data_IF_326127684514
#
_entry.id   IF_326127684514
#
_cell.length_a   1.000
_cell.length_b   1.000
_cell.length_c   1.000
_cell.angle_alpha   90.00
_cell.angle_beta   90.00
_cell.angle_gamma   90.00
#
_symmetry.space_group_name_H-M   'P 1'
#
loop_
_entity.id
_entity.type
_entity.pdbx_description
1 polymer ?
#
# COMPACT_ATOMS: atom_id res chain seq x y z
N UNK A 1 -19.98 0.01 -15.45
CA UNK A 1 -21.01 -0.87 -15.63
C UNK A 1 -20.45 -2.63 -14.65
N UNK A 2 -21.77 -2.62 -13.89
CA UNK A 2 -21.51 -3.77 -13.56
C UNK A 2 -22.67 -4.94 -13.38
N UNK A 3 -22.35 -5.88 -13.51
CA UNK A 3 -23.64 -7.31 -13.89
C UNK A 3 -23.34 -7.99 -13.07
N UNK A 4 -24.37 -8.66 -12.25
CA UNK A 4 -23.82 -10.38 -11.54
C UNK A 4 -25.10 -10.99 -11.76
N UNK A 5 -25.12 -12.01 -12.11
CA UNK A 5 -26.15 -13.90 -12.86
C UNK A 5 -25.90 -14.67 -11.99
N UNK A 6 -26.62 -14.89 -11.12
CA UNK A 6 -26.77 -16.21 -10.03
C UNK A 6 -27.43 -17.46 -11.35
N UNK A 7 -26.37 -18.14 -11.41
CA UNK A 7 -26.36 -19.20 -12.22
C UNK A 7 -27.60 -20.59 -12.00
N UNK A 8 -27.01 -20.87 -10.18
CA UNK A 8 -27.28 -22.04 -9.96
C UNK A 8 -27.09 -21.62 -8.40
N UNK A 9 -28.14 -22.82 -7.41
CA UNK A 9 -28.27 -21.95 -6.01
C UNK A 9 -26.82 -22.03 -5.18
N UNK A 10 -25.92 -22.15 -5.84
CA UNK A 10 -24.47 -21.95 -5.57
C UNK A 10 -23.38 -21.33 -6.70
N UNK A 11 -23.79 -20.95 -7.72
CA UNK A 11 -22.88 -20.53 -8.35
C UNK A 11 -23.60 -19.20 -9.14
N UNK A 12 -22.22 -17.87 -8.50
CA UNK A 12 -22.73 -16.28 -9.33
C UNK A 12 -21.54 -16.32 -10.20
N UNK A 13 -22.55 -15.37 -11.45
CA UNK A 13 -20.65 -15.20 -12.24
C UNK A 13 -20.94 -13.30 -11.83
N UNK A 14 -19.85 -12.75 -12.33
CA UNK A 14 -20.11 -11.37 -11.99
C UNK A 14 -18.90 -10.90 -13.09
N UNK A 15 -19.23 -9.62 -13.65
CA UNK A 15 -18.60 -8.58 -14.68
C UNK A 15 -18.82 -7.36 -14.66
N UNK A 16 -17.32 -6.49 -15.21
CA UNK A 16 -17.26 -4.97 -14.84
C UNK A 16 -16.30 -4.40 -15.73
N UNK A 17 -17.14 -3.66 -16.26
CA UNK A 17 -16.43 -2.53 -17.00
C UNK A 17 -15.96 -1.25 -16.58
N UNK A 18 -15.33 -0.94 -16.76
CA UNK A 18 -14.77 0.70 -16.45
C UNK A 18 -14.98 1.56 -17.92
N UNK A 19 -15.74 2.87 -17.86
CA UNK A 19 -15.88 3.58 -18.96
C UNK A 19 -15.21 4.84 -19.06
N UNK A 20 -14.36 4.90 -17.83
CA UNK A 20 -13.60 6.26 -17.44
C UNK A 20 -12.73 5.80 -16.34
N UNK A 21 -11.45 6.45 -16.62
CA UNK A 21 -10.13 6.47 -15.38
C UNK A 21 -9.93 7.38 -14.93
N UNK A 22 -9.79 7.61 -13.92
CA UNK A 22 -9.35 8.63 -12.96
C UNK A 22 -7.95 7.80 -12.18
N UNK A 23 -7.06 8.96 -11.70
CA UNK A 23 -6.41 8.37 -10.85
C UNK A 23 -6.55 8.36 -9.37
N UNK A 24 -6.33 7.73 -7.95
CA UNK A 24 -6.51 7.32 -7.09
C UNK A 24 -6.17 9.10 -6.25
N UNK A 25 -7.31 9.37 -5.84
CA UNK A 25 -6.90 10.76 -5.02
C UNK A 25 -6.50 10.59 -3.77
N UNK A 26 -5.09 11.37 -3.67
CA UNK A 26 -4.43 11.40 -2.35
C UNK A 26 -4.54 13.00 -1.52
N UNK A 27 -3.78 13.10 -0.59
CA UNK A 27 -4.30 14.37 -0.11
C UNK A 27 -3.27 15.17 -0.61
N UNK A 28 -3.01 16.42 -0.68
CA UNK A 28 -2.23 17.73 -1.38
C UNK A 28 -1.26 16.98 -0.78
N UNK A 29 0.22 17.46 -1.90
CA UNK A 29 1.76 17.80 -1.07
C UNK A 29 1.79 18.57 -0.23
N UNK A 30 2.58 18.50 0.86
CA UNK A 30 3.34 18.90 2.06
C UNK A 30 2.23 18.86 3.03
N UNK A 31 0.62 18.50 2.96
CA UNK A 31 -0.22 17.96 4.62
C UNK A 31 0.84 17.19 5.19
N UNK A 32 -0.02 16.93 6.24
CA UNK A 32 0.31 16.10 7.81
C UNK A 32 0.42 14.93 7.07
N UNK A 33 -0.38 13.97 6.51
CA UNK A 33 -0.07 12.64 6.19
C UNK A 33 0.55 12.87 4.61
N UNK A 34 0.82 13.50 3.79
CA UNK A 34 1.05 13.34 2.44
C UNK A 34 2.98 13.39 1.96
N UNK A 35 3.54 13.28 2.06
CA UNK A 35 4.94 13.68 1.11
C UNK A 35 5.16 15.03 0.30
N UNK A 36 5.60 15.56 0.53
CA UNK A 36 6.14 17.05 -0.56
C UNK A 36 6.01 16.77 -1.89
N UNK A 37 6.92 16.00 -2.24
CA UNK A 37 7.88 16.29 -3.35
C UNK A 37 7.02 15.15 -4.62
N UNK A 38 6.88 13.73 -4.46
CA UNK A 38 6.50 12.97 -5.14
C UNK A 38 5.02 12.47 -4.77
N UNK A 39 4.22 13.37 -4.36
CA UNK A 39 2.76 13.56 -4.32
C UNK A 39 2.34 13.72 -5.59
N UNK A 40 1.26 13.19 -6.39
CA UNK A 40 0.94 13.62 -7.81
C UNK A 40 0.07 14.98 -7.57
N UNK A 41 -0.21 15.25 -6.61
CA UNK A 41 -0.72 16.98 -6.22
C UNK A 41 0.17 17.60 -6.23
N UNK A 42 1.45 17.68 -6.14
CA UNK A 42 2.76 18.05 -5.97
C UNK A 42 3.14 18.97 -7.25
N UNK A 43 3.24 20.35 -7.19
CA UNK A 43 3.69 21.76 -8.23
C UNK A 43 5.14 21.52 -9.05
N UNK A 44 6.38 20.94 -7.47
CA UNK A 44 7.15 21.01 -7.89
C UNK A 44 8.01 19.54 -7.38
N UNK A 45 9.08 18.53 -7.96
CA UNK A 45 10.41 18.20 -7.53
C UNK A 45 11.10 18.96 -6.97
N UNK A 46 11.53 18.67 -5.55
CA UNK A 46 13.10 19.87 -5.36
C UNK A 46 14.36 18.93 -5.35
N UNK A 47 15.07 19.16 -5.26
CA UNK A 47 16.30 18.91 -5.29
C UNK A 47 17.28 19.40 -4.47
N UNK A 48 18.10 18.23 -3.82
CA UNK A 48 18.88 19.00 -2.52
C UNK A 48 20.08 19.12 -2.82
N UNK A 49 20.05 20.46 -3.84
CA UNK A 49 21.42 21.38 -4.49
C UNK A 49 21.52 22.27 -4.25
N UNK A 50 22.32 23.57 -4.28
CA UNK A 50 22.29 24.87 -4.15
C UNK A 50 21.76 25.46 -5.44
N UNK A 51 20.73 26.31 -4.41
CA UNK A 51 19.98 27.29 -5.56
C UNK A 51 18.46 26.82 -5.40
N UNK A 52 18.02 26.23 -5.00
CA UNK A 52 16.35 26.27 -4.66
C UNK A 52 15.76 25.12 -6.16
N UNK A 53 16.81 24.27 -6.60
CA UNK A 53 16.72 24.09 -8.12
C UNK A 53 15.25 23.28 -7.95
N UNK A 54 14.16 23.37 -8.62
CA UNK A 54 12.88 22.58 -8.63
C UNK A 54 12.59 22.36 -9.99
N UNK A 55 12.21 21.29 -10.27
CA UNK A 55 11.33 20.60 -11.97
C UNK A 55 9.98 21.12 -11.45
N UNK A 56 9.57 21.42 -12.62
CA UNK A 56 8.12 21.70 -12.78
C UNK A 56 6.97 20.53 -12.83
N UNK A 57 6.59 20.23 -12.30
CA UNK A 57 5.67 18.66 -12.57
C UNK A 57 4.57 19.36 -13.18
N UNK A 58 4.37 18.34 -14.51
CA UNK A 58 3.82 18.43 -16.08
C UNK A 58 2.79 17.43 -16.33
N UNK A 59 1.93 17.81 -17.01
CA UNK A 59 0.87 16.46 -17.29
C UNK A 59 1.19 15.53 -17.00
N UNK A 60 0.49 13.98 -16.42
CA UNK A 60 1.09 13.02 -16.45
C UNK A 60 0.71 11.72 -17.26
N UNK A 61 1.33 11.03 -17.86
CA UNK A 61 1.26 10.32 -18.90
C UNK A 61 0.10 9.10 -18.29
N UNK A 62 -1.07 9.98 -18.37
CA UNK A 62 -2.29 8.58 -18.10
C UNK A 62 -2.81 7.91 -19.17
N UNK A 63 -3.37 6.44 -18.70
CA UNK A 63 -3.64 5.36 -19.89
C UNK A 63 -4.99 6.30 -20.92
N UNK A 64 -4.98 5.38 -21.80
CA UNK A 64 -6.64 5.31 -22.63
C UNK A 64 -7.79 4.96 -21.47
N UNK A 65 -8.71 5.55 -22.14
CA UNK A 65 -10.14 5.97 -20.92
C UNK A 65 -11.26 4.43 -21.73
N UNK A 66 -10.17 3.42 -21.33
CA UNK A 66 -10.65 2.42 -22.12
C UNK A 66 -10.13 1.05 -21.78
N UNK A 67 -10.33 -0.33 -21.66
CA UNK A 67 -9.99 -1.51 -21.79
C UNK A 67 -9.90 -1.55 -19.78
N UNK A 68 -10.50 -1.61 -19.30
CA UNK A 68 -10.27 -1.54 -17.90
C UNK A 68 -12.23 -2.48 -17.64
N UNK A 69 -11.74 -3.55 -17.28
CA UNK A 69 -12.56 -4.89 -17.04
C UNK A 69 -12.16 -5.74 -16.27
N UNK A 70 -13.07 -6.63 -15.33
CA UNK A 70 -12.90 -7.82 -15.34
C UNK A 70 -14.57 -8.57 -15.24
N UNK A 71 -14.10 -10.33 -14.78
CA UNK A 71 -14.82 -11.19 -14.92
C UNK A 71 -14.43 -12.09 -13.62
N UNK A 72 -15.45 -12.64 -12.36
CA UNK A 72 -15.66 -13.64 -11.88
C UNK A 72 -16.57 -14.71 -11.31
N UNK A 73 -16.54 -15.43 -10.79
CA UNK A 73 -17.59 -16.48 -10.56
C UNK A 73 -17.08 -16.75 -8.99
N UNK A 74 -18.16 -16.92 -7.97
CA UNK A 74 -18.40 -17.43 -7.09
C UNK A 74 -18.94 -18.56 -7.09
N UNK A 75 -18.18 -19.60 -6.33
CA UNK A 75 -19.18 -21.13 -6.12
C UNK A 75 -19.30 -21.31 -4.41
N UNK A 76 -19.95 -21.28 -3.87
CA UNK A 76 -20.45 -22.22 -2.30
C UNK A 76 -20.71 -23.65 -2.05
N UNK A 77 -19.58 -23.89 -2.12
CA UNK A 77 -19.55 -25.83 -1.73
C UNK A 77 -20.33 -25.77 -0.47
N UNK A 78 -21.32 -26.47 -0.48
CA UNK A 78 -22.39 -26.61 0.78
C UNK A 78 -21.44 -27.72 1.53
N UNK A 79 -20.96 -29.21 0.93
CA UNK A 79 -20.74 -30.44 1.44
C UNK A 79 -19.51 -29.94 2.68
N UNK A 80 -19.09 -28.60 2.39
CA UNK A 80 -17.60 -28.59 3.06
C UNK A 80 -17.98 -27.07 3.43
N UNK A 81 -19.45 -26.33 3.41
CA UNK A 81 -19.41 -25.04 4.29
C UNK A 81 -18.25 -24.17 3.51
N UNK A 82 -17.58 -24.26 2.42
CA UNK A 82 -17.15 -23.18 1.99
C UNK A 82 -17.28 -22.53 0.89
N UNK A 83 -16.93 -21.26 0.74
CA UNK A 83 -17.20 -20.49 -0.49
C UNK A 83 -15.63 -20.30 -1.51
N UNK A 84 -15.77 -20.68 -2.84
CA UNK A 84 -14.44 -20.63 -3.94
C UNK A 84 -15.19 -19.32 -4.55
N UNK A 85 -13.89 -18.30 -5.09
CA UNK A 85 -14.08 -17.69 -6.19
C UNK A 85 -12.89 -17.53 -6.99
N UNK A 86 -13.18 -17.51 -8.01
CA UNK A 86 -12.02 -17.26 -8.99
C UNK A 86 -12.20 -15.87 -9.86
N UNK A 87 -11.02 -14.98 -9.78
CA UNK A 87 -11.21 -13.46 -10.36
C UNK A 87 -10.37 -13.50 -11.85
N UNK A 88 -10.75 -12.58 -13.26
CA UNK A 88 -10.11 -11.93 -13.72
C UNK A 88 -10.01 -10.65 -13.76
N UNK A 89 -9.18 -9.70 -13.97
CA UNK A 89 -9.34 -8.85 -14.36
C UNK A 89 -7.72 -7.69 -14.82
N UNK A 90 -8.57 -7.36 -16.19
CA UNK A 90 -7.54 -6.33 -16.82
C UNK A 90 -7.74 -5.01 -16.75
N UNK A 91 -6.78 -3.80 -16.07
CA UNK A 91 -6.93 -2.48 -15.59
C UNK A 91 -5.26 -2.14 -15.89
N UNK A 92 -5.50 -0.26 -15.84
CA UNK A 92 -4.55 0.29 -15.99
C UNK A 92 -4.61 0.87 -14.22
N UNK A 93 -3.63 1.16 -13.80
CA UNK A 93 -3.27 1.32 -12.55
C UNK A 93 -3.62 2.45 -11.87
N UNK A 94 -4.46 2.69 -11.29
CA UNK A 94 -4.84 3.92 -10.61
C UNK A 94 -3.55 4.38 -9.55
N UNK A 95 -2.85 4.23 -9.60
CA UNK A 95 -1.67 4.25 -8.90
C UNK A 95 -0.46 4.63 -9.80
N UNK A 96 -0.02 5.75 -9.73
CA UNK A 96 1.17 6.31 -10.07
C UNK A 96 2.05 5.39 -10.02
N UNK A 97 3.41 5.03 -10.88
CA UNK A 97 4.77 4.42 -10.39
C UNK A 97 5.15 5.29 -9.61
N UNK A 98 6.24 4.56 -8.54
CA UNK A 98 6.97 5.34 -7.88
C UNK A 98 7.68 6.27 -8.21
N UNK A 99 8.52 5.90 -9.18
CA UNK A 99 9.33 7.24 -9.91
C UNK A 99 8.39 8.01 -10.67
N UNK A 100 9.17 9.08 -11.56
CA UNK A 100 8.95 10.07 -12.20
C UNK A 100 9.76 10.28 -13.54
N UNK A 101 8.74 10.70 -14.45
CA UNK A 101 9.63 10.77 -15.66
C UNK A 101 10.78 11.83 -15.38
N UNK A 102 11.62 12.92 -15.79
CA UNK A 102 12.66 13.69 -15.70
C UNK A 102 12.29 14.15 -17.17
N UNK A 103 12.81 15.58 -17.70
CA UNK A 103 12.84 15.74 -19.04
C UNK A 103 12.82 17.36 -19.15
N UNK A 104 13.40 17.82 -20.30
CA UNK A 104 14.04 19.20 -20.70
C UNK A 104 15.08 19.56 -19.71
N UNK A 105 16.36 19.22 -20.00
CA UNK A 105 17.43 19.27 -19.49
C UNK A 105 18.11 20.36 -19.25
N UNK A 106 18.71 21.42 -18.34
CA UNK A 106 19.59 22.16 -18.33
C UNK A 106 21.02 21.87 -18.17
N UNK A 107 22.52 23.18 -18.58
CA UNK A 107 23.25 22.64 -18.16
C UNK A 107 24.01 23.33 -16.49
N UNK A 108 24.42 22.33 -15.66
CA UNK A 108 24.88 22.79 -14.69
C UNK A 108 25.90 21.82 -14.03
N UNK A 109 27.17 23.17 -14.30
CA UNK A 109 28.63 22.86 -14.31
C UNK A 109 29.08 21.33 -14.94
N UNK A 110 29.56 20.16 -14.77
CA UNK A 110 29.44 18.87 -15.64
C UNK A 110 28.05 17.82 -15.52
N UNK A 111 27.50 18.73 -15.48
CA UNK A 111 25.91 17.70 -15.38
C UNK A 111 24.74 18.09 -15.44
N UNK A 112 23.68 17.73 -15.71
CA UNK A 112 22.38 18.13 -16.46
C UNK A 112 21.95 18.28 -15.40
N UNK A 113 20.59 19.30 -15.26
CA UNK A 113 19.48 19.25 -14.15
C UNK A 113 17.82 19.11 -14.95
N UNK A 114 17.22 18.17 -14.78
CA UNK A 114 15.58 18.46 -15.07
C UNK A 114 14.79 19.34 -14.69
N UNK A 115 14.23 20.34 -15.79
CA UNK A 115 13.18 21.64 -15.41
C UNK A 115 12.10 21.07 -15.32
N UNK A 116 11.29 19.27 -15.65
CA UNK A 116 10.24 19.28 -16.01
C UNK A 116 10.25 17.50 -15.19
N UNK A 117 9.63 17.20 -14.61
CA UNK A 117 8.88 15.93 -14.27
C UNK A 117 7.44 15.88 -14.75
N UNK A 118 6.74 14.32 -14.57
CA UNK A 118 6.01 13.93 -14.70
C UNK A 118 5.37 12.20 -14.08
N UNK A 119 4.30 12.39 -13.88
CA UNK A 119 4.03 11.06 -12.84
C UNK A 119 3.76 10.22 -14.08
N UNK A 120 3.76 9.24 -14.32
CA UNK A 120 3.57 7.86 -14.99
C UNK A 120 2.74 6.45 -14.45
N UNK A 121 1.46 6.06 -15.35
CA UNK A 121 0.41 5.70 -14.98
C UNK A 121 0.55 4.08 -15.47
N UNK A 122 0.80 2.73 -14.77
CA UNK A 122 0.74 1.71 -15.21
C UNK A 122 -0.45 1.32 -16.76
N UNK A 123 -0.13 0.78 -17.40
CA UNK A 123 -1.30 0.49 -18.53
C UNK A 123 -0.85 -1.25 -18.53
N UNK A 124 -2.18 -1.73 -18.61
CA UNK A 124 -2.38 -3.49 -19.10
C UNK A 124 -2.00 -4.57 -18.03
N UNK A 125 -2.20 -4.08 -16.87
CA UNK A 125 -2.21 -4.72 -15.76
C UNK A 125 -3.51 -5.95 -15.70
N UNK A 126 -2.26 -6.88 -15.68
CA UNK A 126 -3.95 -8.35 -15.56
C UNK A 126 -3.98 -8.92 -14.09
N UNK A 127 -4.38 -9.28 -13.32
CA UNK A 127 -4.42 -9.42 -12.20
C UNK A 127 -5.18 -11.11 -12.49
N UNK A 128 -5.27 -12.01 -12.12
CA UNK A 128 -5.95 -13.50 -11.96
C UNK A 128 -5.71 -13.77 -10.20
N UNK A 129 -7.09 -14.02 -9.78
CA UNK A 129 -7.34 -14.21 -8.29
C UNK A 129 -8.01 -15.55 -8.06
N UNK A 130 -7.77 -16.55 -6.86
CA UNK A 130 -8.68 -17.28 -6.29
C UNK A 130 -8.70 -16.82 -5.15
N UNK A 131 -9.83 -17.30 -4.39
CA UNK A 131 -10.31 -17.01 -3.02
C UNK A 131 -11.00 -18.19 -2.19
N UNK A 132 -10.58 -18.13 -0.95
CA UNK A 132 -11.33 -19.37 -0.60
C UNK A 132 -11.95 -19.01 1.40
N UNK A 133 -13.04 -19.02 1.42
CA UNK A 133 -13.43 -18.63 2.90
C UNK A 133 -14.32 -19.91 3.71
N UNK A 134 -14.07 -19.95 4.75
CA UNK A 134 -14.93 -21.00 5.39
C UNK A 134 -14.49 -20.50 7.10
N UNK A 135 -15.50 -21.01 7.61
CA UNK A 135 -15.92 -20.83 9.28
C UNK A 135 -15.20 -22.31 9.41
N UNK A 136 -13.44 -22.20 10.43
CA UNK A 136 -13.03 -23.49 11.55
C UNK A 136 -13.02 -22.83 12.60
N UNK A 137 -13.70 -23.80 13.46
CA UNK A 137 -13.46 -23.67 15.13
C UNK A 137 -13.87 -22.71 15.28
N UNK A 138 -15.06 -22.10 14.97
CA UNK A 138 -15.56 -20.65 15.23
C UNK A 138 -14.64 -19.23 14.65
N UNK A 139 -13.64 -19.33 13.80
CA UNK A 139 -12.98 -18.72 13.40
C UNK A 139 -13.53 -18.79 11.74
N UNK A 140 -13.48 -17.13 11.03
CA UNK A 140 -14.17 -17.44 10.02
C UNK A 140 -12.78 -16.84 9.42
N UNK A 141 -12.29 -17.73 8.30
CA UNK A 141 -11.53 -17.94 7.56
C UNK A 141 -11.61 -17.36 6.64
N UNK A 142 -10.30 -16.38 5.54
CA UNK A 142 -10.89 -16.20 4.57
C UNK A 142 -8.70 -16.42 4.22
N UNK A 143 -9.26 -16.99 3.09
CA UNK A 143 -7.05 -16.99 1.98
C UNK A 143 -7.53 -16.43 0.42
N UNK A 144 -6.47 -15.58 -0.08
CA UNK A 144 -6.41 -15.59 -0.95
C UNK A 144 -5.14 -15.43 -1.89
N UNK A 145 -5.51 -16.03 -3.18
CA UNK A 145 -3.89 -15.86 -3.85
C UNK A 145 -4.69 -14.94 -5.25
N UNK A 146 -3.28 -14.43 -5.57
CA UNK A 146 -3.23 -13.65 -7.08
C UNK A 146 -2.29 -13.36 -7.61
N UNK A 147 -2.16 -13.91 -8.63
CA UNK A 147 -0.90 -13.60 -9.76
C UNK A 147 -1.56 -11.96 -10.38
N UNK A 148 0.01 -11.30 -10.76
CA UNK A 148 -0.43 -9.93 -11.38
C UNK A 148 0.83 -9.66 -12.32
N UNK A 149 -0.02 -9.76 -13.19
CA UNK A 149 1.37 -9.42 -14.13
C UNK A 149 1.68 -7.65 -14.78
N UNK A 150 2.40 -7.56 -14.95
CA UNK A 150 2.85 -6.35 -15.63
C UNK A 150 2.81 -4.90 -15.08
N UNK A 151 2.94 -5.27 -13.70
CA UNK A 151 2.69 -4.57 -12.77
C UNK A 151 3.54 -3.60 -12.18
N UNK A 152 3.14 -2.58 -11.48
CA UNK A 152 4.68 -1.61 -11.64
C UNK A 152 5.44 -2.17 -10.30
N UNK A 153 7.08 -2.37 -10.46
CA UNK A 153 7.40 -2.50 -9.64
C UNK A 153 8.35 -1.65 -9.08
N UNK A 154 9.21 -1.52 -7.82
CA UNK A 154 9.99 -0.54 -7.12
C UNK A 154 10.73 -0.03 -8.37
N UNK A 155 10.72 1.19 -8.68
CA UNK A 155 11.40 2.16 -9.22
C UNK A 155 11.78 3.29 -9.01
N UNK A 156 13.10 3.88 -9.26
CA UNK A 156 13.67 5.16 -9.24
C UNK A 156 12.81 6.40 -9.83
N UNK A 157 13.30 7.82 -10.47
CA UNK A 157 13.07 8.17 -11.14
C UNK A 157 13.61 8.19 -12.91
N UNK A 158 13.30 8.02 -13.45
CA UNK A 158 13.63 7.75 -14.84
C UNK A 158 13.83 8.62 -15.94
N UNK A 159 15.10 9.39 -17.19
CA UNK A 159 15.36 10.26 -17.57
C UNK A 159 15.47 9.93 -19.40
N UNK A 160 15.03 8.90 -19.76
CA UNK A 160 14.83 7.99 -20.91
C UNK A 160 13.83 7.46 -21.19
N UNK A 161 13.33 6.71 -19.94
CA UNK A 161 11.98 5.88 -20.46
C UNK A 161 10.71 6.50 -20.02
N UNK A 162 9.57 6.14 -20.99
CA UNK A 162 8.50 6.65 -20.52
C UNK A 162 7.64 5.53 -19.48
N UNK A 163 8.03 4.92 -18.98
CA UNK A 163 7.80 3.26 -18.04
C UNK A 163 8.93 3.29 -17.39
N UNK A 164 8.53 2.89 -15.70
CA UNK A 164 9.31 2.41 -14.54
C UNK A 164 9.50 0.54 -15.38
N UNK A 165 10.19 0.05 -14.03
CA UNK A 165 10.07 -1.51 -14.15
C UNK A 165 9.03 -1.96 -14.10
N UNK A 166 8.53 -3.21 -15.26
CA UNK A 166 7.16 -3.91 -14.89
C UNK A 166 7.49 -5.48 -14.34
N UNK A 167 6.80 -5.79 -13.66
CA UNK A 167 6.81 -7.46 -13.42
C UNK A 167 5.55 -8.11 -13.03
N UNK A 168 5.98 -9.47 -13.13
CA UNK A 168 4.68 -10.30 -12.65
C UNK A 168 4.78 -10.66 -11.20
N UNK A 169 3.85 -10.81 -10.70
CA UNK A 169 4.34 -11.00 -9.06
C UNK A 169 3.19 -11.74 -8.31
N UNK A 170 3.51 -12.52 -7.27
CA UNK A 170 2.84 -13.09 -6.55
C UNK A 170 2.45 -12.24 -5.54
N UNK A 171 0.66 -12.21 -5.47
CA UNK A 171 -0.13 -12.44 -3.71
C UNK A 171 -0.35 -13.67 -3.13
N UNK A 172 -0.43 -13.37 -1.63
CA UNK A 172 -0.75 -14.72 -1.19
C UNK A 172 -1.59 -13.57 0.25
N UNK A 173 -2.68 -14.07 0.79
CA UNK A 173 -3.04 -13.49 2.45
C UNK A 173 -3.85 -14.57 3.06
N UNK A 174 -4.01 -14.60 4.10
CA UNK A 174 -4.59 -15.68 5.03
C UNK A 174 -5.50 -14.51 5.81
N UNK A 175 -6.23 -14.48 5.85
CA UNK A 175 -6.77 -14.10 7.27
C UNK A 175 -8.05 -14.96 8.47
N UNK A 176 -8.05 -14.25 9.32
CA UNK A 176 -9.03 -15.07 10.57
C UNK A 176 -10.12 -13.85 11.09
N UNK A 177 -11.19 -14.03 11.13
CA UNK A 177 -12.06 -13.09 12.10
C UNK A 177 -12.41 -13.98 13.57
N UNK A 178 -12.12 -13.61 14.53
CA UNK A 178 -12.91 -14.04 15.38
C UNK A 178 -13.54 -13.90 16.83
N UNK A 179 -15.04 -14.02 16.86
CA UNK A 179 -15.29 -13.19 18.19
C UNK A 179 -15.12 -13.55 19.57
N UNK A 180 -14.69 -12.71 19.93
CA UNK A 180 -14.67 -12.46 21.34
C UNK A 180 -15.49 -13.27 22.27
N UNK A 181 -15.27 -14.28 23.03
CA UNK A 181 -16.20 -14.54 24.26
C UNK A 181 -16.03 -13.33 25.00
N UNK A 182 -17.47 -13.81 26.09
CA UNK A 182 -17.44 -13.13 27.32
C UNK A 182 -16.30 -13.50 28.07
N UNK A 183 -15.68 -12.52 29.12
CA UNK A 183 -14.56 -12.91 29.72
C UNK A 183 -14.62 -11.89 31.16
N UNK A 184 -13.70 -12.24 32.24
CA UNK A 184 -14.09 -11.06 33.14
C UNK A 184 -13.31 -9.52 32.42
N UNK A 185 -12.91 -9.16 31.47
CA UNK A 185 -11.88 -8.56 30.94
C UNK A 185 -12.58 -7.48 29.57
N UNK A 186 -13.84 -7.96 29.45
CA UNK A 186 -14.59 -7.74 28.53
C UNK A 186 -15.86 -8.66 28.07
N UNK A 187 -16.88 -7.96 27.82
CA UNK A 187 -17.87 -8.44 27.25
C UNK A 187 -18.17 -9.61 26.13
N UNK A 188 -17.95 -8.91 25.33
CA UNK A 188 -17.56 -9.54 23.68
C UNK A 188 -16.50 -8.69 22.71
N UNK A 189 -16.55 -8.66 21.69
CA UNK A 189 -15.59 -8.08 20.88
C UNK A 189 -15.15 -9.05 19.45
N UNK A 190 -14.16 -8.50 19.12
CA UNK A 190 -13.80 -9.24 17.52
C UNK A 190 -12.30 -9.02 17.72
N UNK A 191 -11.16 -10.36 17.49
CA UNK A 191 -9.67 -10.25 16.69
C UNK A 191 -10.09 -10.48 15.50
N UNK A 192 -9.18 -9.83 14.76
CA UNK A 192 -8.52 -10.20 13.24
C UNK A 192 -7.29 -10.14 12.81
N UNK A 193 -6.59 -11.35 12.89
CA UNK A 193 -5.25 -11.43 12.12
C UNK A 193 -5.07 -12.09 11.08
N UNK A 194 -4.41 -10.91 10.09
CA UNK A 194 -3.84 -11.21 8.77
C UNK A 194 -2.40 -11.57 8.73
N UNK A 195 -2.26 -12.73 7.78
CA UNK A 195 -0.58 -12.56 6.82
C UNK A 195 -0.56 -12.55 5.60
N UNK A 196 0.17 -11.78 5.08
CA UNK A 196 0.76 -11.22 3.65
C UNK A 196 1.91 -11.75 3.28
N UNK A 197 1.48 -12.38 1.69
CA UNK A 197 3.10 -12.94 1.44
C UNK A 197 3.41 -12.34 0.06
N UNK A 198 4.03 -11.79 -0.96
CA UNK A 198 4.48 -11.59 -1.71
C UNK A 198 5.42 -11.70 -2.64
N UNK A 199 5.79 -11.99 -3.53
CA UNK A 199 6.40 -12.25 -4.35
C UNK A 199 6.84 -12.01 -5.84
N UNK A 200 7.94 -11.60 -6.05
CA UNK A 200 8.52 -11.19 -7.81
C UNK A 200 8.59 -12.74 -8.24
N UNK A 201 7.88 -13.36 -9.40
CA UNK A 201 8.09 -13.88 -10.48
C UNK A 201 9.38 -13.71 -11.25
N UNK A 202 9.11 -12.12 -12.02
CA UNK A 202 9.74 -11.53 -12.93
C UNK A 202 9.86 -10.16 -13.51
N UNK A 203 10.69 -9.70 -14.10
CA UNK A 203 11.00 -8.53 -14.46
C UNK A 203 10.48 -8.53 -15.83
N UNK A 204 9.69 -7.67 -16.31
CA UNK A 204 8.84 -7.93 -17.71
C UNK A 204 9.28 -6.69 -18.54
N UNK A 205 9.80 -5.51 -17.86
CA UNK A 205 9.56 -4.22 -19.16
C UNK A 205 11.33 -3.66 -17.75
N UNK A 206 12.39 -3.10 -18.53
CA UNK A 206 12.82 -2.00 -17.80
C UNK A 206 13.99 -2.51 -16.81
N UNK A 207 14.05 -3.60 -16.81
CA UNK A 207 15.11 -4.35 -15.87
C UNK A 207 16.01 -3.35 -15.31
N UNK A 208 16.63 -2.97 -16.04
CA UNK A 208 17.94 -1.25 -15.59
C UNK A 208 17.18 -0.22 -14.11
N UNK A 209 16.22 -0.39 -14.58
CA UNK A 209 15.24 0.57 -13.67
C UNK A 209 14.91 -0.04 -12.29
N UNK A 210 14.83 -1.79 -12.38
CA UNK A 210 14.29 -1.78 -10.89
C UNK A 210 15.16 -1.72 -10.03
N UNK A 211 15.05 -1.48 -8.76
CA UNK A 211 15.38 -1.75 -7.74
C UNK A 211 15.65 -2.50 -6.45
N UNK A 212 16.30 -3.78 -7.12
CA UNK A 212 16.13 -5.24 -6.57
C UNK A 212 17.80 -4.93 -5.49
N UNK A 213 17.67 -5.73 -4.05
CA UNK A 213 18.94 -5.68 -3.84
C UNK A 213 20.43 -6.57 -4.99
N UNK A 214 21.40 -5.96 -4.37
CA UNK A 214 22.34 -6.55 -5.61
C UNK A 214 21.96 -5.87 -7.06
N UNK A 215 21.38 -5.03 -7.01
CA UNK A 215 21.27 -4.03 -8.38
C UNK A 215 21.92 -3.01 -8.63
N UNK A 216 22.99 -2.66 -9.65
CA UNK A 216 23.26 -1.16 -10.11
C UNK A 216 22.75 -0.16 -9.54
N UNK A 217 21.80 -0.20 -9.49
CA UNK A 217 21.11 1.61 -8.71
C UNK A 217 20.67 1.15 -7.30
N UNK A 218 20.85 0.13 -6.74
CA UNK A 218 20.37 -0.25 -5.29
C UNK A 218 22.08 0.21 -4.67
N UNK A 219 21.86 1.42 -4.08
CA UNK A 219 23.26 2.19 -3.87
C UNK A 219 23.10 1.87 -2.12
N UNK A 220 23.88 1.49 -1.34
CA UNK A 220 24.19 1.77 0.00
C UNK A 220 24.17 3.56 0.64
N UNK A 221 23.20 4.13 0.91
CA UNK A 221 23.61 5.03 1.12
C UNK A 221 24.22 5.97 1.77
N UNK A 222 25.26 5.21 2.47
CA UNK A 222 26.65 5.54 3.33
C UNK A 222 28.00 5.42 2.47
N UNK A 223 28.07 4.82 1.33
CA UNK A 223 29.09 4.71 0.55
C UNK A 223 28.97 4.99 -0.92
N UNK A 224 28.11 5.00 -1.51
CA UNK A 224 27.49 5.61 -2.75
C UNK A 224 27.99 4.18 -3.84
N UNK A 225 28.26 3.03 -3.20
CA UNK A 225 28.44 2.59 -4.44
C UNK A 225 27.74 1.70 -5.16
N UNK A 226 27.54 1.65 -6.50
CA UNK A 226 27.00 0.77 -6.91
C UNK A 226 26.44 -0.19 -6.86
N UNK A 227 25.21 -1.14 -6.58
CA UNK A 227 25.14 -2.67 -5.64
C UNK A 227 25.08 -2.97 -4.62
N UNK A 228 26.03 -1.78 -3.52
CA UNK A 228 26.14 -1.83 -2.18
C UNK A 228 25.29 -1.77 -1.44
N UNK A 229 24.03 -1.32 -2.01
CA UNK A 229 22.71 -1.52 -0.86
C UNK A 229 22.12 -2.62 -0.36
N UNK A 230 21.17 -2.16 0.27
CA UNK A 230 20.29 -3.31 0.78
C UNK A 230 18.65 -3.52 0.81
N UNK A 231 17.95 -4.23 2.19
CA UNK A 231 16.90 -3.60 1.97
C UNK A 231 16.33 -2.05 2.88
N UNK A 232 17.62 -2.20 3.90
CA UNK A 232 17.60 -0.96 5.11
C UNK A 232 17.95 0.02 3.68
N UNK A 233 18.37 0.28 2.56
CA UNK A 233 18.33 1.31 1.95
C UNK A 233 16.94 1.32 0.98
N UNK A 234 16.00 0.87 0.80
CA UNK A 234 14.51 0.75 0.64
C UNK A 234 14.45 -0.15 -0.58
N UNK A 235 15.58 -0.94 -1.01
CA UNK A 235 16.08 -1.95 -2.15
C UNK A 235 14.76 -3.31 -1.83
N UNK A 236 14.26 -3.23 -2.99
CA UNK A 236 13.44 -4.47 -2.85
C UNK A 236 14.33 -6.24 -3.01
N UNK A 237 13.38 -6.81 -2.04
CA UNK A 237 13.96 -8.29 -1.99
C UNK A 237 12.91 -9.05 -3.45
N UNK A 238 13.03 -10.60 -3.41
CA UNK A 238 12.30 -11.18 -4.16
C UNK A 238 10.94 -11.45 -3.38
N UNK A 239 11.04 -11.61 -2.22
CA UNK A 239 9.69 -12.18 -0.99
C UNK A 239 10.05 -11.03 -0.06
N UNK A 240 8.16 -11.17 0.12
CA UNK A 240 8.38 -9.88 1.57
C UNK A 240 7.13 -10.96 1.84
N UNK A 241 6.91 -10.64 3.49
CA UNK A 241 6.55 -10.76 4.65
C UNK A 241 5.36 -10.32 5.73
N UNK A 242 4.29 -9.69 5.76
CA UNK A 242 3.64 -9.03 6.59
C UNK A 242 2.87 -9.17 7.08
N UNK A 243 2.55 -8.90 8.64
CA UNK A 243 1.77 -9.39 9.67
C UNK A 243 0.51 -8.11 9.98
N UNK A 244 -0.86 -8.47 10.06
CA UNK A 244 -1.62 -7.38 10.69
C UNK A 244 -2.48 -7.85 11.91
N UNK A 245 -3.02 -7.21 12.72
CA UNK A 245 -3.67 -8.08 14.18
C UNK A 245 -4.55 -6.65 14.45
N UNK A 246 -5.70 -6.81 14.53
CA UNK A 246 -6.73 -5.67 15.20
C UNK A 246 -7.19 -6.75 16.13
N UNK A 247 -7.24 -6.11 17.78
CA UNK A 247 -8.13 -6.72 18.48
C UNK A 247 -9.01 -5.60 19.19
N UNK A 248 -10.34 -5.62 19.13
CA UNK A 248 -11.18 -4.98 19.43
C UNK A 248 -12.57 -5.46 20.41
N UNK A 249 -12.06 -5.80 21.58
CA UNK A 249 -12.63 -5.82 22.79
C UNK A 249 -13.91 -4.89 23.02
N UNK A 250 -14.99 -4.89 23.72
CA UNK A 250 -16.36 -4.08 23.64
C UNK A 250 -16.54 -4.50 25.21
N UNK A 251 -16.96 -3.61 25.98
CA UNK A 251 -17.65 -3.41 27.46
C UNK A 251 -18.96 -2.77 27.61
N UNK A 252 -19.88 -3.61 27.52
CA UNK A 252 -21.33 -3.39 27.38
C UNK A 252 -21.96 -2.55 28.53
N UNK A 253 -22.89 -1.71 28.25
CA UNK A 253 -23.62 -0.90 29.29
C UNK A 253 -22.95 -0.84 30.68
N UNK A 254 -21.54 -0.27 30.22
CA UNK A 254 -20.61 0.38 31.30
C UNK A 254 -21.17 1.75 32.11
N UNK A 255 -22.13 2.78 31.58
CA UNK A 255 -22.92 3.42 31.77
C UNK A 255 -24.21 2.89 31.32
N UNK A 256 -25.22 3.44 31.80
CA UNK A 256 -26.57 3.47 31.42
C UNK A 256 -27.08 3.96 29.74
N UNK A 257 -27.27 3.32 28.55
CA UNK A 257 -26.94 2.86 27.16
C UNK A 257 -25.51 3.54 26.68
N UNK A 258 -24.82 3.72 27.58
CA UNK A 258 -23.19 3.19 27.09
C UNK A 258 -22.59 2.11 27.10
N UNK A 259 -21.78 2.09 25.50
CA UNK A 259 -21.13 0.94 25.15
C UNK A 259 -19.73 1.88 25.15
N UNK A 260 -18.37 0.94 25.57
CA UNK A 260 -16.93 1.40 24.85
C UNK A 260 -16.69 0.29 23.98
N UNK A 261 -16.00 0.17 23.03
CA UNK A 261 -14.62 -0.01 22.44
C UNK A 261 -13.69 0.25 22.35
N UNK A 262 -12.37 -0.63 22.56
CA UNK A 262 -11.21 -0.24 22.96
C UNK A 262 -10.42 -1.09 21.99
N UNK A 263 -10.52 -0.19 20.25
CA UNK A 263 -9.88 -1.33 19.34
C UNK A 263 -8.23 -0.89 19.50
N UNK A 264 -7.68 -1.87 19.19
CA UNK A 264 -5.95 -1.73 19.26
C UNK A 264 -5.87 -2.41 17.46
N UNK A 265 -4.67 -2.07 16.87
CA UNK A 265 -4.00 -2.40 15.61
C UNK A 265 -2.80 -2.31 15.61
N UNK A 266 -2.36 -3.28 15.21
CA UNK A 266 -0.51 -3.59 14.92
C UNK A 266 -0.60 -4.04 13.39
N UNK A 267 0.29 -3.44 12.58
CA UNK A 267 0.82 -3.94 11.65
C UNK A 267 2.60 -4.26 11.38
N UNK A 268 3.13 -5.00 11.37
CA UNK A 268 4.30 -5.26 10.94
C UNK A 268 5.23 -6.11 9.35
N UNK A 269 5.96 -5.62 9.24
CA UNK A 269 6.83 -6.48 7.98
C UNK A 269 7.68 -7.04 8.50
N UNK A 270 7.84 -8.46 8.29
CA UNK A 270 8.27 -9.58 9.08
C UNK A 270 9.60 -9.83 8.31
N UNK A 271 9.67 -9.87 7.07
CA UNK A 271 10.77 -9.96 6.16
C UNK A 271 10.51 -9.20 4.75
N UNK A 272 12.02 -8.81 4.10
CA UNK A 272 11.89 -8.54 2.90
C UNK A 272 11.04 -7.03 2.77
N UNK A 273 11.37 -6.39 1.66
CA UNK A 273 10.85 -4.82 1.25
C UNK A 273 10.28 -5.76 -0.15
N UNK A 274 8.45 -5.53 -0.33
CA UNK A 274 7.63 -5.48 -1.62
C UNK A 274 8.32 -5.22 -2.93
N UNK A 275 8.59 -6.21 -4.25
CA UNK A 275 9.26 -5.90 -5.51
C UNK A 275 7.91 -4.85 -5.82
N UNK A 276 6.73 -5.00 -5.37
CA UNK A 276 5.32 -3.80 -5.66
C UNK A 276 5.62 -2.43 -5.83
N UNK A 277 5.20 -1.99 -6.33
CA UNK A 277 4.44 -0.47 -5.48
C UNK A 277 3.38 -0.79 -4.59
N UNK A 278 4.12 0.63 -3.48
CA UNK A 278 2.52 0.78 -2.45
C UNK A 278 2.45 -0.90 -1.34
N UNK A 279 3.86 -1.70 -1.52
CA UNK A 279 3.80 -3.16 -0.45
C UNK A 279 4.56 -3.04 0.46
N UNK A 280 4.50 -3.76 1.41
CA UNK A 280 5.34 -3.91 2.54
C UNK A 280 6.80 -3.73 2.37
N UNK A 281 6.84 -3.12 3.81
CA UNK A 281 8.70 -2.88 3.44
C UNK A 281 9.07 -3.96 5.14
N UNK A 282 10.05 -4.31 4.93
CA UNK A 282 10.67 -5.07 6.55
C UNK A 282 10.91 -4.09 7.71
N UNK A 283 10.30 -4.45 8.67
CA UNK A 283 10.83 -3.64 10.16
C UNK A 283 9.95 -2.57 9.62
N UNK A 284 8.64 -2.28 9.62
CA UNK A 284 7.64 -1.04 9.45
C UNK A 284 6.66 -1.43 10.17
N UNK A 285 6.82 -0.58 11.12
CA UNK A 285 5.59 -0.84 12.45
C UNK A 285 4.51 0.13 12.53
N UNK A 286 3.13 -0.27 12.06
CA UNK A 286 2.33 0.69 12.03
C UNK A 286 1.02 0.05 12.92
N UNK A 287 1.06 1.17 14.21
CA UNK A 287 0.03 0.80 15.28
C UNK A 287 -0.99 1.80 15.70
N UNK A 288 -2.30 1.75 16.75
CA UNK A 288 -2.72 2.67 16.83
C UNK A 288 -3.94 2.00 18.00
N UNK A 289 -3.97 2.59 18.93
CA UNK A 289 -5.24 2.73 20.36
C UNK A 289 -6.63 3.29 20.16
N UNK A 290 -7.57 3.27 19.96
CA UNK A 290 -8.61 4.03 20.13
C UNK A 290 -9.79 3.48 21.71
N UNK A 291 -10.59 4.38 21.38
CA UNK A 291 -11.78 4.53 22.42
C UNK A 291 -12.85 5.23 22.15
N UNK A 292 -13.71 4.08 21.57
CA UNK A 292 -15.11 4.48 21.12
C UNK A 292 -15.75 4.21 21.54
N UNK A 293 -16.86 5.35 22.08
CA UNK A 293 -18.04 5.36 23.38
C UNK A 293 -19.76 5.64 22.40
N UNK A 294 -20.08 4.80 22.09
CA UNK A 294 -21.33 4.44 21.83
C UNK A 294 -22.83 4.72 23.08
N UNK A 295 -23.33 6.14 22.67
CA UNK A 295 -24.82 6.26 23.70
C UNK A 295 -25.69 6.26 23.03
N UNK A 296 -27.08 5.11 23.65
CA UNK A 296 -28.09 4.92 22.91
C UNK A 296 -28.38 4.73 21.40
N UNK A 297 -27.16 3.85 20.94
CA UNK A 297 -27.04 3.64 19.54
C UNK A 297 -27.22 4.42 18.92
N UNK A 298 -27.23 5.99 18.71
CA UNK A 298 -27.29 6.80 17.90
C UNK A 298 -26.23 7.88 18.18
N UNK A 299 -25.05 8.33 18.82
CA UNK A 299 -24.46 8.87 19.33
C UNK A 299 -22.82 7.91 19.01
N UNK A 300 -22.21 8.41 18.59
CA UNK A 300 -20.81 7.57 18.78
C UNK A 300 -19.59 8.83 18.78
N UNK A 301 -18.66 8.49 20.19
CA UNK A 301 -17.33 9.64 20.23
C UNK A 301 -16.54 8.59 19.94
N UNK A 302 -15.65 8.84 18.97
CA UNK A 302 -14.07 7.98 18.46
C UNK A 302 -13.05 8.78 18.89
N UNK A 303 -12.16 8.13 20.04
CA UNK A 303 -10.72 8.57 19.91
C UNK A 303 -9.89 7.88 19.44
N UNK A 304 -8.74 8.23 18.71
CA UNK A 304 -7.96 7.47 18.07
C UNK A 304 -6.58 7.71 17.94
N UNK A 305 -5.40 7.53 18.80
CA UNK A 305 -4.22 7.92 18.43
C UNK A 305 -3.02 6.60 17.61
N UNK A 306 -2.66 6.88 16.59
CA UNK A 306 -2.22 6.31 15.78
C UNK A 306 -0.62 6.96 15.59
N UNK A 307 0.12 5.75 14.90
CA UNK A 307 1.56 5.91 15.13
C UNK A 307 2.39 5.05 14.17
N UNK A 308 3.68 5.63 13.36
CA UNK A 308 4.24 3.90 12.48
C UNK A 308 6.09 4.57 13.35
N UNK A 309 6.64 3.38 12.46
CA UNK A 309 8.17 3.66 12.60
C UNK A 309 8.69 2.69 11.76
N UNK A 310 10.13 2.76 11.41
CA UNK A 310 10.69 2.19 10.28
C UNK A 310 12.06 2.32 10.84
N UNK A 311 12.94 1.56 10.49
CA UNK A 311 14.44 1.11 10.55
C UNK A 311 14.78 2.08 9.52
N UNK A 312 15.45 3.16 10.18
CA UNK A 312 16.27 3.93 8.73
C UNK A 312 17.87 3.87 8.75
N UNK A 313 18.42 4.14 7.65
CA UNK A 313 19.71 4.61 7.58
C UNK A 313 19.53 6.11 7.63
N UNK A 314 20.83 6.21 8.61
CA UNK A 314 21.30 7.55 8.99
C UNK A 314 22.99 7.74 9.39
N UNK A 315 23.36 9.23 8.04
CA UNK A 315 24.58 9.39 8.22
C UNK A 315 24.79 10.66 8.98
N UNK A 316 25.92 10.91 9.65
CA UNK A 316 26.30 12.41 10.32
C UNK A 316 26.56 13.68 9.31
N UNK A 317 25.58 14.17 9.29
CA UNK A 317 25.75 15.31 8.17
C UNK A 317 26.28 16.51 8.70
N UNK A 318 26.67 17.74 8.08
CA UNK A 318 26.59 19.05 8.83
C UNK A 318 25.92 19.62 9.86
N UNK A 319 24.14 19.17 9.26
CA UNK A 319 23.21 19.21 10.47
C UNK A 319 23.16 18.49 11.65
N UNK A 320 24.32 17.58 11.39
CA UNK A 320 23.32 16.35 12.68
C UNK A 320 23.17 15.41 11.96
N UNK A 321 22.33 14.21 12.88
CA UNK A 321 22.22 12.83 12.19
C UNK A 321 20.93 13.25 10.83
N UNK A 322 21.23 12.38 9.82
CA UNK A 322 20.51 12.85 8.65
C UNK A 322 19.98 10.98 8.17
N UNK A 323 18.67 11.11 7.94
CA UNK A 323 17.85 9.87 7.43
C UNK A 323 18.62 9.65 5.80
N UNK A 324 19.43 8.83 5.55
CA UNK A 324 20.24 8.69 4.11
C UNK A 324 19.37 7.29 3.73
N UNK A 325 19.04 6.80 4.20
CA UNK A 325 18.32 5.22 3.49
C UNK A 325 16.81 4.77 4.18
N UNK A 326 16.30 3.78 3.39
CA UNK A 326 14.85 3.86 3.69
C UNK A 326 14.52 4.65 2.51
N UNK A 327 14.94 5.08 1.66
CA UNK A 327 14.83 5.80 0.36
C UNK A 327 12.93 6.34 0.59
N UNK A 328 12.89 7.61 1.04
CA UNK A 328 11.50 8.30 0.73
C UNK A 328 10.83 7.74 -0.62
N UNK A 329 11.08 7.41 -1.83
CA UNK A 329 10.77 7.80 -3.18
C UNK A 329 10.50 6.39 -3.67
N UNK A 330 10.40 5.11 -2.97
CA UNK A 330 10.70 3.94 -3.38
C UNK A 330 9.82 2.63 -2.76
N UNK A 331 8.87 2.90 -1.95
CA UNK A 331 8.05 1.80 -1.27
C UNK A 331 8.30 1.75 -0.04
N UNK A 332 8.58 2.81 0.65
CA UNK A 332 8.64 2.95 2.14
C UNK A 332 8.11 4.43 2.50
N UNK A 333 7.80 4.36 4.00
CA UNK A 333 6.91 5.29 4.66
C UNK A 333 7.63 6.23 5.89
N UNK A 334 8.89 6.19 5.06
CA UNK A 334 10.24 7.11 5.82
C UNK A 334 9.33 8.54 5.94
N UNK A 335 9.04 9.20 5.11
CA UNK A 335 8.64 10.54 4.96
C UNK A 335 7.41 11.10 6.12
N UNK A 336 6.63 9.88 6.92
CA UNK A 336 5.62 10.16 8.01
C UNK A 336 5.99 9.22 9.16
N UNK A 337 7.14 8.67 9.47
CA UNK A 337 7.57 7.91 10.74
C UNK A 337 7.83 8.94 11.80
N UNK A 338 7.27 10.38 11.84
CA UNK A 338 7.54 11.30 12.80
C UNK A 338 6.38 12.09 13.17
N UNK A 339 5.49 11.12 12.56
CA UNK A 339 3.90 12.03 12.36
C UNK A 339 2.65 11.28 13.17
N UNK A 340 3.54 10.47 14.17
CA UNK A 340 1.68 10.15 15.34
C UNK A 340 0.95 11.10 15.21
N UNK A 341 -0.09 10.83 15.32
CA UNK A 341 -1.84 11.70 15.54
C UNK A 341 -2.68 11.15 16.22
N UNK A 342 -3.44 12.03 16.96
CA UNK A 342 -4.90 12.06 17.44
C UNK A 342 -5.52 12.24 17.08
N UNK A 343 -6.90 11.40 16.62
CA UNK A 343 -8.31 12.41 16.17
C UNK A 343 -9.52 11.65 16.98
N UNK A 344 -10.38 12.75 17.23
CA UNK A 344 -11.83 13.13 17.82
C UNK A 344 -12.49 12.97 16.51
N UNK A 345 -13.22 11.98 16.33
CA UNK A 345 -14.73 11.40 15.21
C UNK A 345 -15.81 11.76 16.25
N UNK A 346 -16.91 12.69 15.94
CA UNK A 346 -18.31 12.49 16.72
C UNK A 346 -19.06 12.07 15.21
N UNK A 347 -19.71 10.83 15.71
CA UNK A 347 -21.06 10.57 14.46
C UNK A 347 -22.23 10.87 14.79
N UNK A 348 -23.32 11.28 14.61
CA UNK A 348 -24.52 10.64 14.77
C UNK A 348 -25.59 9.57 13.67
N UNK A 349 -26.30 9.10 13.96
CA UNK A 349 -27.55 8.30 13.55
C UNK A 349 -28.56 9.54 13.43
N UNK A 350 -29.59 9.82 12.17
CA UNK A 350 -30.46 10.19 12.22
C UNK A 350 -31.36 9.02 12.03
#
# INVERSE_FOLDING_TARGET
MSVTAVLTDSVTLMGQYFYEWEPTRVPHAGTYLMGADTAPTSDYLSFPIPGDFKATITDAKKPKQKGNWGVGARWNYGPLESTFGAYYRKFDDYSPELGVQLSSFIPFGPSFLPTRARFLYPEDVELYGLSFGRVVGGVSVGAELSYRKNGALNTPASHTLDTGARGDTWHAVVNGVYMLPKTAFWDTGSMIAEIAYNRLDKVTKNEQLYRSVGSSICVDSRTGVAGSGGERDGCSTRDATQIAIKFSPQYLNILPSWDLTVPVSVSYGLSGNSATSGGGTEGELRWSIGATMNYASKYEFSLLYSDRTLPVRTMMGPAGKVITGGQAHSNSSVGAIDRGWLAFTFKTAF
#
